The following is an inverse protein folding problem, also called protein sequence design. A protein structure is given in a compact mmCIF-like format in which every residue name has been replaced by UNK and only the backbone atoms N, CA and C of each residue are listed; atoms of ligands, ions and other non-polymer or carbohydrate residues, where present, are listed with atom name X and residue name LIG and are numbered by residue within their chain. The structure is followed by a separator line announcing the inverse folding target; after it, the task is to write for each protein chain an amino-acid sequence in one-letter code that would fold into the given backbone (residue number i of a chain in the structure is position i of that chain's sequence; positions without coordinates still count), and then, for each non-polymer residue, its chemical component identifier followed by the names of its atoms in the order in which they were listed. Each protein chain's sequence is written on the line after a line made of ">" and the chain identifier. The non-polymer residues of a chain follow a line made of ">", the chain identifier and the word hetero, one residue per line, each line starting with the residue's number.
data_IF_515580845765
#
_entry.id   IF_515580845765
#
_cell.length_a   1.000
_cell.length_b   1.000
_cell.length_c   1.000
_cell.angle_alpha   90.00
_cell.angle_beta   90.00
_cell.angle_gamma   90.00
#
_symmetry.space_group_name_H-M   'P 1'
#
loop_
_entity.id
_entity.type
_entity.pdbx_description
1 polymer ?
#
# COMPACT_ATOMS: atom_id res chain seq x y z
N UNK A 1 9.66 -2.89 -12.17
CA UNK A 1 10.43 -2.36 -11.13
C UNK A 1 10.61 -3.38 -9.92
N UNK A 2 11.42 -3.51 -9.02
CA UNK A 2 11.58 -4.20 -7.78
C UNK A 2 10.53 -4.28 -6.82
N UNK A 3 10.21 -5.31 -6.32
CA UNK A 3 9.35 -5.69 -4.90
C UNK A 3 9.92 -6.20 -4.00
N UNK A 4 9.31 -6.24 -2.91
CA UNK A 4 9.72 -7.18 -2.27
C UNK A 4 8.15 -8.03 -1.70
N UNK A 5 8.06 -9.14 -2.48
CA UNK A 5 7.01 -10.10 -2.50
C UNK A 5 6.73 -11.59 -1.73
N UNK A 6 5.89 -11.73 -0.81
CA UNK A 6 5.26 -13.08 -0.90
C UNK A 6 5.58 -14.30 -1.45
N UNK A 7 6.26 -15.21 -1.65
CA UNK A 7 6.29 -16.45 -2.50
C UNK A 7 5.46 -17.49 -1.77
N UNK A 8 6.08 -17.75 -0.84
CA UNK A 8 5.43 -18.88 0.35
C UNK A 8 5.85 -18.73 1.78
N UNK A 9 4.99 -19.72 2.22
CA UNK A 9 5.34 -19.12 3.75
C UNK A 9 6.83 -19.96 4.22
N UNK A 10 7.42 -18.60 5.20
CA UNK A 10 8.63 -18.90 5.04
C UNK A 10 9.68 -17.89 4.80
N UNK A 11 8.78 -17.29 3.53
CA UNK A 11 9.86 -16.97 2.35
C UNK A 11 9.28 -15.68 2.12
N UNK A 12 10.28 -14.28 1.38
CA UNK A 12 10.15 -13.38 0.81
C UNK A 12 11.41 -13.27 -0.07
N UNK A 13 10.84 -12.55 -1.41
CA UNK A 13 11.59 -12.58 -2.38
C UNK A 13 11.77 -11.15 -2.91
N UNK A 14 12.56 -10.46 -3.38
CA UNK A 14 13.01 -9.30 -4.53
C UNK A 14 12.33 -10.06 -5.83
N UNK A 15 11.45 -9.62 -6.41
CA UNK A 15 10.99 -10.18 -7.85
C UNK A 15 11.11 -8.75 -8.04
N UNK A 16 10.65 -8.79 -9.80
CA UNK A 16 10.76 -7.69 -10.84
C UNK A 16 9.07 -8.35 -10.75
N UNK A 17 8.73 -6.54 -11.43
CA UNK A 17 7.19 -6.68 -11.29
C UNK A 17 6.91 -5.50 -12.09
N UNK A 18 5.73 -5.30 -12.74
CA UNK A 18 5.64 -4.35 -13.33
C UNK A 18 4.70 -3.29 -12.61
N UNK A 19 5.51 -1.70 -13.38
CA UNK A 19 4.89 -0.52 -12.45
C UNK A 19 3.70 -0.32 -12.07
N UNK A 20 2.79 0.11 -11.01
CA UNK A 20 1.67 0.23 -11.01
C UNK A 20 1.48 1.39 -11.86
N UNK A 21 0.03 1.38 -11.96
CA UNK A 21 -0.78 2.22 -13.08
C UNK A 21 -2.02 2.71 -11.78
N UNK A 22 -2.72 3.89 -12.11
CA UNK A 22 -4.06 4.66 -11.90
C UNK A 22 -4.81 3.68 -12.58
N UNK A 23 -5.75 3.12 -11.72
CA UNK A 23 -7.08 2.06 -12.08
C UNK A 23 -8.17 2.41 -11.53
N UNK A 24 -8.52 4.16 -10.61
CA UNK A 24 -9.34 5.00 -10.95
C UNK A 24 -8.89 5.91 -10.52
N UNK A 25 -10.16 6.95 -10.53
CA UNK A 25 -10.01 8.47 -10.63
C UNK A 25 -9.46 8.82 -9.36
N UNK A 26 -9.60 8.22 -7.96
CA UNK A 26 -9.04 8.69 -6.80
C UNK A 26 -7.78 8.10 -6.00
N UNK A 27 -7.05 7.02 -7.02
CA UNK A 27 -5.81 6.63 -7.08
C UNK A 27 -5.01 7.51 -7.28
N UNK A 28 -3.58 7.26 -6.01
CA UNK A 28 -2.18 7.85 -6.10
C UNK A 28 -1.63 6.99 -6.52
N UNK A 29 -0.18 7.37 -7.48
CA UNK A 29 1.08 6.37 -7.73
C UNK A 29 1.97 7.20 -6.65
N UNK A 30 2.81 6.17 -5.73
CA UNK A 30 3.98 7.52 -4.89
C UNK A 30 4.66 6.86 -5.02
N UNK A 31 6.47 7.19 -5.19
CA UNK A 31 7.32 7.07 -5.39
C UNK A 31 8.20 6.82 -3.82
N UNK A 32 8.15 5.22 -3.48
CA UNK A 32 8.53 5.13 -2.12
C UNK A 32 9.98 5.54 -2.02
N UNK A 33 10.35 6.50 -1.18
CA UNK A 33 11.44 6.90 -0.41
C UNK A 33 12.46 6.30 0.11
N UNK A 34 11.66 5.90 1.38
CA UNK A 34 12.13 5.08 2.76
C UNK A 34 10.58 4.18 3.16
N UNK A 35 11.18 3.32 3.61
CA UNK A 35 10.24 1.84 3.93
C UNK A 35 10.53 1.51 5.61
N UNK A 36 9.77 0.81 6.37
CA UNK A 36 9.82 0.51 6.85
C UNK A 36 9.62 -0.78 7.33
N UNK A 37 9.75 -2.03 8.14
CA UNK A 37 9.40 -3.25 8.17
C UNK A 37 8.51 -3.40 9.71
N UNK A 38 7.30 -3.94 9.51
CA UNK A 38 6.38 -3.60 10.80
C UNK A 38 6.06 -5.21 11.24
N UNK A 39 5.80 -5.50 12.26
CA UNK A 39 5.71 -6.95 12.71
C UNK A 39 4.71 -7.64 11.98
N UNK A 40 3.30 -6.85 11.22
CA UNK A 40 2.67 -7.73 11.03
C UNK A 40 2.86 -8.11 9.33
N UNK A 41 4.21 -8.05 8.84
CA UNK A 41 5.04 -8.36 7.60
C UNK A 41 5.23 -9.96 8.12
N UNK A 42 6.35 -9.60 9.60
CA UNK A 42 6.59 -11.27 10.06
C UNK A 42 4.90 -12.36 10.07
N UNK A 43 4.00 -12.15 10.52
CA UNK A 43 2.71 -12.63 10.84
C UNK A 43 2.72 -13.05 8.83
N UNK A 44 2.36 -12.31 8.09
CA UNK A 44 2.43 -12.65 6.35
C UNK A 44 3.21 -14.29 6.43
N UNK A 45 4.90 -13.33 6.25
CA UNK A 45 6.00 -14.46 6.31
C UNK A 45 5.64 -15.94 7.21
N UNK A 46 5.27 -15.82 8.27
CA UNK A 46 5.15 -16.93 8.74
C UNK A 46 3.35 -17.80 8.28
N UNK A 47 2.63 -17.09 7.61
CA UNK A 47 1.47 -17.83 7.52
C UNK A 47 0.32 -17.85 8.44
N UNK A 48 0.50 -16.65 8.92
CA UNK A 48 -0.94 -16.77 9.80
C UNK A 48 -1.52 -15.27 9.90
N UNK A 49 -1.13 -15.05 8.47
CA UNK A 49 -2.38 -13.88 7.16
C UNK A 49 -3.76 -14.68 6.66
N UNK A 50 -4.07 -15.47 6.59
CA UNK A 50 -5.05 -16.27 5.32
C UNK A 50 -5.28 -15.75 4.48
N UNK A 51 -5.46 -14.60 4.08
CA UNK A 51 -5.68 -13.31 3.53
C UNK A 51 -3.98 -12.71 1.96
N UNK A 52 -3.17 -13.36 2.87
CA UNK A 52 -1.99 -13.39 1.84
C UNK A 52 -1.21 -13.99 1.24
N UNK A 53 -1.94 -14.50 -0.05
CA UNK A 53 -1.38 -15.42 -1.38
C UNK A 53 -0.33 -14.96 -1.34
N UNK A 54 0.20 -16.36 -2.08
CA UNK A 54 1.90 -16.20 -3.12
C UNK A 54 1.14 -15.13 -3.95
N UNK A 55 2.91 -14.26 -4.18
CA UNK A 55 2.35 -13.28 -5.05
C UNK A 55 2.30 -12.00 -5.29
N UNK A 56 1.82 -11.41 -3.45
CA UNK A 56 1.08 -9.91 -3.20
C UNK A 56 3.08 -9.45 -3.04
N UNK A 57 2.83 -8.03 -3.08
CA UNK A 57 3.75 -7.20 -2.75
C UNK A 57 3.71 -6.79 -0.80
N UNK A 58 4.71 -6.77 -0.51
CA UNK A 58 4.91 -6.99 0.57
C UNK A 58 5.47 -5.49 1.55
N UNK A 59 4.68 -5.01 2.76
CA UNK A 59 5.04 -4.02 2.82
C UNK A 59 3.99 -2.68 2.91
N UNK A 60 4.10 -1.97 4.01
CA UNK A 60 2.44 -1.23 4.39
C UNK A 60 2.97 0.40 5.49
N UNK A 61 4.30 0.58 5.57
CA UNK A 61 4.76 1.89 6.03
C UNK A 61 5.73 2.06 5.63
N UNK A 62 5.53 3.39 4.43
CA UNK A 62 6.40 4.13 3.48
C UNK A 62 6.00 5.94 3.58
N UNK A 63 7.26 6.03 3.56
CA UNK A 63 6.92 7.87 2.82
C UNK A 63 8.03 7.80 1.77
N UNK A 64 7.20 8.63 0.58
CA UNK A 64 7.11 8.84 -0.32
C UNK A 64 7.21 10.14 -1.17
N UNK A 65 7.07 10.24 -2.67
CA UNK A 65 6.79 11.31 -3.38
C UNK A 65 5.26 11.15 -4.31
N UNK A 66 4.71 11.82 -4.53
CA UNK A 66 3.65 11.66 -5.07
C UNK A 66 3.83 11.33 -6.55
N UNK A 67 3.80 10.57 -7.43
CA UNK A 67 4.06 11.04 -9.05
C UNK A 67 3.09 11.26 -9.96
N UNK A 68 1.79 10.63 -9.70
CA UNK A 68 0.85 10.81 -10.14
C UNK A 68 -0.16 10.62 -9.62
N UNK A 69 -1.76 11.08 -9.88
CA UNK A 69 -2.97 11.12 -8.98
C UNK A 69 -4.04 11.23 -10.33
N UNK A 70 -4.95 10.20 -9.84
CA UNK A 70 -6.16 10.54 -10.39
C UNK A 70 -7.42 11.88 -10.64
N UNK A 71 -7.89 11.86 -11.10
CA UNK A 71 -9.11 12.88 -11.57
C UNK A 71 -9.89 13.41 -10.34
N UNK A 72 -10.11 12.77 -9.59
CA UNK A 72 -10.52 13.13 -8.76
C UNK A 72 -10.21 13.51 -6.92
N UNK A 73 -8.39 13.20 -7.02
CA UNK A 73 -7.72 13.65 -5.86
C UNK A 73 -7.03 14.96 -6.14
N UNK A 74 -8.00 15.52 -4.63
CA UNK A 74 -7.47 16.76 -4.51
C UNK A 74 -7.24 17.46 -3.33
N UNK A 75 -6.64 16.11 -2.53
CA UNK A 75 -5.50 16.75 -1.44
C UNK A 75 -4.34 16.66 -1.54
N UNK A 76 -3.65 16.63 -2.26
CA UNK A 76 -2.17 16.07 -2.47
C UNK A 76 -2.33 16.30 -4.03
N UNK A 77 -1.09 16.24 -4.92
CA UNK A 77 -0.80 16.83 -6.03
C UNK A 77 0.92 15.65 -6.47
N UNK A 78 1.18 15.83 -7.39
CA UNK A 78 2.53 15.58 -8.08
C UNK A 78 3.80 16.17 -7.15
N UNK A 79 4.90 15.87 -7.29
CA UNK A 79 5.65 15.78 -5.91
C UNK A 79 5.40 16.51 -4.47
N UNK A 80 4.42 16.29 -3.89
CA UNK A 80 4.06 16.17 -2.72
C UNK A 80 5.12 14.86 -2.30
N UNK A 81 5.23 15.39 -0.96
CA UNK A 81 6.13 14.50 0.29
C UNK A 81 5.04 14.06 0.96
N UNK A 82 4.74 12.74 0.96
CA UNK A 82 4.07 12.20 1.60
C UNK A 82 3.91 10.81 2.68
N UNK A 83 3.09 10.99 3.91
CA UNK A 83 2.98 9.31 4.40
C UNK A 83 2.06 8.55 4.01
N UNK A 84 2.28 7.12 3.76
CA UNK A 84 1.35 6.35 3.33
C UNK A 84 0.39 5.72 4.83
N UNK A 85 -0.55 6.23 5.02
CA UNK A 85 -1.61 5.44 6.10
C UNK A 85 -1.75 3.91 5.24
N UNK A 86 -1.97 2.92 6.30
CA UNK A 86 -1.86 1.32 6.26
C UNK A 86 -3.47 0.98 5.67
N UNK A 87 -3.98 1.89 6.40
CA UNK A 87 -5.58 1.89 6.25
C UNK A 87 -6.33 2.44 5.45
N UNK A 88 -6.99 1.96 4.17
CA UNK A 88 -7.57 2.38 3.25
C UNK A 88 -8.92 2.48 3.73
N UNK A 89 -9.67 3.85 3.40
CA UNK A 89 -10.79 3.86 3.80
C UNK A 89 -12.12 4.37 2.76
N UNK A 90 -12.91 4.00 2.33
CA UNK A 90 -13.80 4.85 1.33
C UNK A 90 -14.12 6.16 1.31
N UNK A 91 -14.55 6.61 2.90
CA UNK A 91 -14.88 7.82 3.06
C UNK A 91 -16.38 8.13 3.00
N UNK A 92 -17.53 7.04 2.49
CA UNK A 92 -18.64 7.14 2.32
C UNK A 92 -19.45 6.33 2.93
N UNK A 93 -18.84 4.99 4.08
CA UNK A 93 -19.69 4.18 4.25
C UNK A 93 -20.22 4.82 5.58
N UNK A 94 -21.07 3.79 6.70
CA UNK A 94 -21.53 4.19 8.10
C UNK A 94 -20.35 4.29 8.64
N UNK A 95 -19.36 3.71 8.69
CA UNK A 95 -18.29 3.62 9.93
C UNK A 95 -17.39 4.84 9.22
N UNK A 96 -16.81 5.20 7.82
CA UNK A 96 -16.10 6.30 7.73
C UNK A 96 -17.28 7.44 7.84
N UNK A 97 -18.42 7.83 7.65
CA UNK A 97 -19.28 9.18 8.04
C UNK A 97 -19.04 9.38 9.90
N UNK A 98 -19.01 8.22 10.82
CA UNK A 98 -18.88 8.25 11.77
C UNK A 98 -17.67 8.58 12.75
N UNK A 99 -16.39 8.32 11.82
CA UNK A 99 -15.05 8.75 11.81
C UNK A 99 -14.36 7.33 12.03
N UNK A 100 -15.12 6.35 12.09
CA UNK A 100 -14.22 5.01 12.91
C UNK A 100 -13.34 4.09 11.38
N UNK A 101 -12.64 5.18 10.99
CA UNK A 101 -12.06 5.03 9.68
C UNK A 101 -11.35 3.31 9.61
N UNK A 102 -11.01 2.64 11.00
CA UNK A 102 -10.58 1.43 10.97
C UNK A 102 -11.38 0.87 11.01
N UNK A 103 -12.75 0.52 10.92
CA UNK A 103 -13.39 -0.60 10.53
C UNK A 103 -13.89 -1.13 9.50
#
# INVERSE_FOLDING_TARGET
>A
MQAYTYVEKGKFALLEKPKPVLLHERDAIVKVTLASICSSDLHIKHGSVPRAVPGITVGHEMVGVVESVGSAVTHVKPGDRVTVNVETFCGECFFCKKGFVNN
#
